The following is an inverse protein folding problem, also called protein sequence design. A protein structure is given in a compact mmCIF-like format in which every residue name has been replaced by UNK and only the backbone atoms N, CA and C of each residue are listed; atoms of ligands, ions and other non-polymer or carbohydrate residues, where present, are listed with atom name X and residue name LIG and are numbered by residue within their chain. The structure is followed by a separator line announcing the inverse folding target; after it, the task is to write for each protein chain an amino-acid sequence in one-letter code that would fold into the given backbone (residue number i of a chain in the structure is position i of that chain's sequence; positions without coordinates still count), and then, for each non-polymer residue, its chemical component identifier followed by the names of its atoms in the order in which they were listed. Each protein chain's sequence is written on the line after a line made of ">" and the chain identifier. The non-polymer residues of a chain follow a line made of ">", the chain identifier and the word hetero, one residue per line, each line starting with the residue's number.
data_IF_697581204847
#
_entry.id   IF_697581204847
#
_cell.length_a   1.000
_cell.length_b   1.000
_cell.length_c   1.000
_cell.angle_alpha   90.00
_cell.angle_beta   90.00
_cell.angle_gamma   90.00
#
_symmetry.space_group_name_H-M   'P 1'
#
loop_
_entity.id
_entity.type
_entity.pdbx_description
1 polymer ?
#
# COMPACT_ATOMS: atom_id res chain seq x y z
N UNK A 1 0.87 -5.21 -19.13
CA UNK A 1 0.43 -4.49 -17.91
C UNK A 1 1.79 -4.38 -16.53
N UNK A 2 2.07 -3.62 -16.42
CA UNK A 2 3.43 -3.61 -15.51
C UNK A 2 3.14 -3.91 -13.97
N UNK A 3 4.22 -4.81 -13.59
CA UNK A 3 3.75 -5.39 -12.20
C UNK A 3 4.49 -4.48 -11.56
N UNK A 4 4.19 -4.11 -10.46
CA UNK A 4 4.89 -2.88 -9.66
C UNK A 4 5.24 -3.97 -8.02
N UNK A 5 6.29 -3.89 -7.21
CA UNK A 5 6.22 -3.99 -5.90
C UNK A 5 5.97 -2.51 -4.88
N UNK A 6 5.70 -2.94 -4.35
CA UNK A 6 5.38 -1.63 -3.08
C UNK A 6 6.22 -1.75 -1.68
N UNK A 7 7.30 -1.11 -2.31
CA UNK A 7 8.05 -0.97 -0.70
C UNK A 7 7.51 -0.05 0.83
N UNK A 8 7.11 -0.25 1.86
CA UNK A 8 6.97 0.37 2.63
C UNK A 8 6.96 0.41 3.92
N UNK A 9 7.60 1.27 5.13
CA UNK A 9 8.10 1.13 6.72
C UNK A 9 6.38 1.43 7.13
N UNK A 10 5.28 1.79 6.68
CA UNK A 10 3.87 2.25 7.10
C UNK A 10 4.30 3.50 8.26
N UNK A 11 5.48 4.31 7.96
CA UNK A 11 5.19 5.37 9.04
C UNK A 11 4.70 6.19 9.67
N UNK A 12 3.64 6.62 8.35
CA UNK A 12 3.04 7.40 9.20
C UNK A 12 1.62 7.33 7.73
N UNK A 13 0.36 8.73 8.08
CA UNK A 13 -0.48 8.80 7.07
C UNK A 13 0.30 8.65 5.61
N UNK A 14 0.67 9.75 5.40
CA UNK A 14 1.62 9.83 3.85
C UNK A 14 1.96 8.58 3.11
N UNK A 15 2.15 7.81 3.70
CA UNK A 15 2.87 6.32 3.43
C UNK A 15 1.08 5.70 2.86
N UNK A 16 0.31 5.37 3.76
CA UNK A 16 -0.89 5.45 3.23
C UNK A 16 -1.62 6.04 2.04
N UNK A 17 -1.64 7.01 2.92
CA UNK A 17 -2.30 7.97 0.96
C UNK A 17 -1.55 7.78 -0.09
N UNK A 18 -0.69 7.88 -0.02
CA UNK A 18 0.35 7.59 -1.25
C UNK A 18 0.28 6.31 -1.84
N UNK A 19 -0.12 5.07 -1.21
CA UNK A 19 -0.64 3.95 -1.89
C UNK A 19 -1.98 3.68 -2.22
N UNK A 20 -3.00 4.31 -1.36
CA UNK A 20 -4.28 4.58 -1.56
C UNK A 20 -4.18 5.30 -3.18
N UNK A 21 -3.37 6.21 -3.39
CA UNK A 21 -3.72 7.33 -4.04
C UNK A 21 -3.44 6.52 -5.92
N UNK A 22 -1.91 5.77 -5.57
CA UNK A 22 -1.65 4.79 -6.58
C UNK A 22 -2.85 3.62 -7.01
N UNK A 23 -3.49 2.98 -5.83
CA UNK A 23 -4.23 2.44 -6.10
C UNK A 23 -5.71 2.49 -6.67
N UNK A 24 -5.87 3.39 -6.17
CA UNK A 24 -7.07 4.20 -6.90
C UNK A 24 -6.83 4.26 -8.41
N UNK A 25 -5.75 5.41 -8.87
CA UNK A 25 -5.38 5.57 -9.93
C UNK A 25 -5.49 4.02 -11.05
N UNK A 26 -4.62 3.13 -10.59
CA UNK A 26 -4.59 1.81 -11.26
C UNK A 26 -6.02 1.41 -11.45
N UNK A 27 -7.41 1.15 -10.37
CA UNK A 27 -8.30 1.06 -10.41
C UNK A 27 -9.16 1.91 -11.19
N UNK A 28 -8.96 2.99 -11.73
CA UNK A 28 -9.68 3.73 -12.65
C UNK A 28 -9.16 3.76 -13.61
N UNK A 29 -7.96 3.02 -14.07
CA UNK A 29 -6.98 3.08 -15.25
C UNK A 29 -6.19 3.46 -15.90
N UNK A 30 -5.85 4.85 -14.97
CA UNK A 30 -4.95 5.77 -15.51
C UNK A 30 -3.65 5.46 -15.33
N UNK A 31 -3.72 4.37 -14.63
CA UNK A 31 -2.34 3.60 -14.79
C UNK A 31 -2.46 2.37 -14.73
N UNK A 32 -1.46 2.01 -15.92
CA UNK A 32 -1.64 0.58 -16.65
C UNK A 32 -0.96 -0.57 -15.84
N UNK A 33 -0.95 -0.56 -14.77
CA UNK A 33 -0.27 -1.44 -14.20
C UNK A 33 -1.39 -1.94 -12.93
N UNK A 34 -0.49 -3.46 -11.96
CA UNK A 34 -0.94 -3.67 -11.22
C UNK A 34 -0.19 -3.62 -10.00
N UNK A 35 -0.41 -3.70 -8.70
CA UNK A 35 0.54 -3.81 -7.35
C UNK A 35 0.42 -5.83 -7.12
N UNK A 36 1.28 -5.81 -7.10
CA UNK A 36 1.84 -7.58 -7.49
C UNK A 36 2.05 -8.07 -5.99
N UNK A 37 2.91 -7.34 -5.54
CA UNK A 37 2.79 -7.26 -3.85
C UNK A 37 3.35 -6.23 -3.33
N UNK A 38 2.93 -6.53 -1.77
CA UNK A 38 3.54 -4.84 -0.72
C UNK A 38 4.33 -5.37 0.26
N UNK A 39 5.82 -4.61 0.25
CA UNK A 39 6.72 -5.29 1.76
C UNK A 39 6.42 -4.20 2.66
N UNK A 40 5.86 -4.77 3.70
CA UNK A 40 6.51 -3.73 4.89
C UNK A 40 7.62 -4.34 6.05
N UNK A 41 8.50 -3.26 6.27
CA UNK A 41 9.14 -3.93 7.17
C UNK A 41 9.25 -4.63 8.53
N UNK A 42 8.00 -3.85 8.77
CA UNK A 42 6.95 -3.80 10.01
C UNK A 42 5.96 -4.96 10.56
N UNK A 43 5.51 -5.43 11.48
CA UNK A 43 4.77 -6.24 12.14
C UNK A 43 3.63 -5.33 12.92
N UNK A 44 2.37 -6.52 12.81
CA UNK A 44 1.52 -5.85 13.80
C UNK A 44 1.86 -5.57 14.87
N UNK A 45 1.33 -4.42 16.05
CA UNK A 45 1.95 -3.88 17.07
C UNK A 45 3.05 -3.22 17.22
N UNK A 46 3.84 -2.75 16.07
CA UNK A 46 4.99 -2.52 16.59
C UNK A 46 5.04 -0.52 16.34
N UNK A 47 3.88 -0.39 15.80
CA UNK A 47 3.33 1.44 15.47
C UNK A 47 1.67 1.53 15.28
N UNK A 48 1.06 2.14 15.96
CA UNK A 48 -0.63 2.55 15.23
C UNK A 48 -0.47 3.21 13.51
N UNK A 49 0.42 3.42 13.45
CA UNK A 49 0.19 3.85 11.67
C UNK A 49 1.00 2.72 11.03
N UNK A 50 1.82 1.82 11.50
CA UNK A 50 1.90 0.81 10.89
C UNK A 50 0.83 -0.44 10.59
N UNK A 51 -0.12 -0.35 11.50
CA UNK A 51 -1.18 -1.40 11.76
C UNK A 51 -2.34 -0.84 10.80
N UNK A 52 -2.57 0.43 10.98
CA UNK A 52 -3.52 1.02 10.28
C UNK A 52 -2.93 0.83 8.90
N UNK A 53 -1.53 0.46 8.27
CA UNK A 53 -1.11 0.28 6.89
C UNK A 53 -1.10 -0.87 6.70
N UNK A 54 -0.82 -1.98 7.56
CA UNK A 54 -1.22 -3.17 7.48
C UNK A 54 -2.78 -3.71 6.72
N UNK A 55 -3.54 -3.35 7.64
CA UNK A 55 -4.85 -2.69 7.33
C UNK A 55 -5.12 -2.64 6.05
N UNK A 56 -5.05 -1.31 5.52
CA UNK A 56 -5.19 -0.84 4.41
C UNK A 56 -4.61 -1.97 3.16
N UNK A 57 -3.69 -2.53 3.46
CA UNK A 57 -3.02 -3.42 2.20
C UNK A 57 -3.96 -4.71 2.43
N UNK A 58 -4.72 -5.15 3.46
CA UNK A 58 -5.82 -6.45 3.68
C UNK A 58 -6.81 -5.92 3.01
N UNK A 59 -7.34 -5.27 3.11
CA UNK A 59 -8.55 -4.68 2.56
C UNK A 59 -8.21 -4.50 0.97
N UNK A 60 -7.14 -4.52 -0.03
CA UNK A 60 -7.06 -4.92 -1.50
C UNK A 60 -7.11 -5.88 -1.75
N UNK A 61 -7.41 -6.99 -1.29
CA UNK A 61 -7.71 -8.08 -1.67
C UNK A 61 -9.26 -8.29 -2.73
#
# INVERSE_FOLDING_TARGET
>A
MYQLGWFSTGRDKAARDLLQAVNSSIRLGEIKAKIAFVFCNREPGESPESDLFLKLVEEYH
#
